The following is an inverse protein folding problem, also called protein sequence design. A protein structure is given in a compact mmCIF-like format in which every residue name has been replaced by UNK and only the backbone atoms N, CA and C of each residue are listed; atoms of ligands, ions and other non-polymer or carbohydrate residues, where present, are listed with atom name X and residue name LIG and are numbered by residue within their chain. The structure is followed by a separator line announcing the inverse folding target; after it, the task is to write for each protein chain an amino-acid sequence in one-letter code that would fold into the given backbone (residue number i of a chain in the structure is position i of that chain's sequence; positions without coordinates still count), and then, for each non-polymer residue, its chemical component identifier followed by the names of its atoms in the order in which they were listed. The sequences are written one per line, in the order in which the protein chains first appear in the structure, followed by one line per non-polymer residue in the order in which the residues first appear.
data_IF_177749038686
#
_entry.id   IF_177749038686
#
_cell.length_a   1.000
_cell.length_b   1.000
_cell.length_c   1.000
_cell.angle_alpha   90.00
_cell.angle_beta   90.00
_cell.angle_gamma   90.00
#
_symmetry.space_group_name_H-M   'P 1'
#
loop_
_entity.id
_entity.type
_entity.pdbx_description
1 polymer ?
#
# COMPACT_ATOMS: atom_id res chain seq x y z
N UNK A 1 -12.30 20.16 -7.05
CA UNK A 1 -11.43 20.21 -7.52
C UNK A 1 -11.44 19.45 -8.73
N UNK A 2 -11.14 19.31 -9.84
CA UNK A 2 -11.50 18.57 -10.80
C UNK A 2 -10.75 17.40 -11.33
N UNK A 3 -11.17 16.09 -11.39
CA UNK A 3 -10.42 15.15 -11.82
C UNK A 3 -8.50 15.03 -11.95
N UNK A 4 -8.71 16.23 -13.49
CA UNK A 4 -7.34 16.19 -13.49
C UNK A 4 -6.36 17.06 -12.31
N UNK A 5 -6.91 17.95 -11.54
CA UNK A 5 -6.00 18.78 -9.90
C UNK A 5 -6.05 17.82 -9.26
N UNK A 6 -7.12 16.73 -8.67
CA UNK A 6 -6.77 15.43 -8.28
C UNK A 6 -5.95 14.99 -8.12
N UNK A 7 -5.89 14.73 -9.35
CA UNK A 7 -5.00 13.55 -9.95
C UNK A 7 -3.42 14.01 -10.13
N UNK A 8 -3.41 15.38 -10.65
CA UNK A 8 -2.01 15.83 -10.42
C UNK A 8 -1.39 16.15 -8.82
N UNK A 9 -2.17 16.24 -7.79
CA UNK A 9 -2.21 16.09 -6.48
C UNK A 9 -1.92 15.03 -5.93
N UNK A 10 -2.35 13.87 -6.12
CA UNK A 10 -1.55 13.00 -5.54
C UNK A 10 -0.80 12.53 -6.32
N UNK A 11 -0.60 12.51 -7.71
CA UNK A 11 0.79 11.71 -8.32
C UNK A 11 1.87 12.73 -7.64
N UNK A 12 2.16 14.19 -7.27
CA UNK A 12 2.91 14.57 -6.67
C UNK A 12 3.47 14.75 -5.30
N UNK A 13 1.88 14.85 -4.70
CA UNK A 13 2.45 14.59 -3.33
C UNK A 13 2.98 13.25 -2.73
N UNK A 14 2.47 12.11 -3.64
CA UNK A 14 2.59 10.62 -3.23
C UNK A 14 3.88 10.28 -3.60
N UNK A 15 4.41 10.78 -5.04
CA UNK A 15 5.45 10.35 -5.83
C UNK A 15 4.45 8.92 -6.69
N UNK A 16 3.72 9.03 -6.79
CA UNK A 16 2.60 8.26 -7.61
C UNK A 16 3.73 7.36 -8.84
N UNK A 17 4.19 6.31 -9.29
CA UNK A 17 4.55 5.95 -10.34
C UNK A 17 3.32 5.48 -11.78
N UNK A 18 1.83 5.28 -10.70
CA UNK A 18 0.86 5.12 -11.75
C UNK A 18 -0.34 6.15 -11.71
N UNK A 19 -0.82 6.33 -12.68
CA UNK A 19 -2.24 6.76 -12.81
C UNK A 19 -3.06 6.30 -11.37
N UNK A 20 -4.10 7.21 -10.80
CA UNK A 20 -4.87 6.82 -10.09
C UNK A 20 -5.92 6.18 -11.18
N UNK A 21 -6.88 4.99 -10.95
CA UNK A 21 -7.57 4.36 -12.19
C UNK A 21 -9.41 5.12 -11.43
N UNK A 22 -10.17 5.50 -12.24
CA UNK A 22 -11.65 6.19 -12.24
C UNK A 22 -12.06 4.42 -12.71
N UNK A 23 -13.02 4.09 -11.36
CA UNK A 23 -13.64 2.57 -12.45
C UNK A 23 -15.07 3.34 -11.68
N UNK A 24 -15.90 3.18 -12.69
CA UNK A 24 -18.15 2.72 -12.59
C UNK A 24 -18.16 1.67 -13.44
N UNK A 25 -19.17 0.95 -12.77
CA UNK A 25 -20.24 0.48 -12.94
C UNK A 25 -21.46 0.80 -13.43
N UNK A 26 -21.16 0.38 -14.85
CA UNK A 26 -22.26 1.22 -15.72
C UNK A 26 -23.36 -0.10 -15.63
N UNK A 27 -24.80 1.00 -14.84
CA UNK A 27 -25.82 0.82 -15.01
C UNK A 27 -27.17 0.10 -15.85
N UNK A 28 -28.35 -0.26 -15.61
CA UNK A 28 -28.89 -0.72 -17.00
C UNK A 28 -29.47 0.47 -17.64
N UNK A 29 -29.32 0.98 -18.81
CA UNK A 29 -30.21 1.97 -19.22
C UNK A 29 -28.92 3.48 -19.86
N UNK A 30 -27.64 3.56 -18.94
CA UNK A 30 -26.67 4.76 -18.71
C UNK A 30 -26.17 4.16 -20.70
N UNK A 31 -26.03 5.12 -21.32
CA UNK A 31 -24.91 4.95 -22.25
C UNK A 31 -23.33 4.80 -22.42
N UNK A 32 -22.63 3.97 -22.90
CA UNK A 32 -21.62 4.10 -23.50
C UNK A 32 -20.78 5.29 -23.22
N UNK A 33 -19.75 5.89 -22.87
CA UNK A 33 -18.85 7.09 -23.45
C UNK A 33 -18.04 6.53 -24.87
N UNK A 34 -18.00 7.89 -25.98
CA UNK A 34 -17.44 7.47 -27.14
C UNK A 34 -15.90 7.37 -26.93
N UNK A 35 -15.58 7.78 -25.73
CA UNK A 35 -13.94 7.31 -25.45
C UNK A 35 -13.36 6.44 -25.30
N UNK A 36 -14.56 5.51 -24.80
CA UNK A 36 -14.10 4.03 -23.79
C UNK A 36 -14.20 3.01 -24.97
N UNK A 37 -13.19 2.27 -24.86
CA UNK A 37 -13.49 0.88 -26.02
C UNK A 37 -12.91 -0.16 -25.22
N UNK A 38 -14.17 -1.40 -26.37
CA UNK A 38 -14.13 -2.95 -25.54
C UNK A 38 -12.36 -3.01 -25.91
N UNK A 39 -11.71 -4.01 -24.92
CA UNK A 39 -10.45 -4.34 -24.91
C UNK A 39 -10.58 -5.90 -26.37
N UNK A 40 -9.29 -5.91 -27.06
CA UNK A 40 -9.57 -6.91 -28.17
C UNK A 40 -9.75 -8.15 -27.62
N UNK A 41 -9.26 -8.13 -26.29
CA UNK A 41 -9.44 -9.62 -25.70
C UNK A 41 -10.52 -9.75 -24.55
N UNK A 42 -10.79 -10.29 -24.08
CA UNK A 42 -11.82 -10.29 -22.80
C UNK A 42 -10.52 -10.27 -22.00
N UNK A 43 -10.27 -9.60 -20.91
CA UNK A 43 -9.82 -8.87 -19.57
C UNK A 43 -10.35 -9.70 -18.15
N UNK A 44 -9.20 -9.69 -17.57
CA UNK A 44 -9.46 -10.00 -16.09
C UNK A 44 -9.88 -8.39 -15.51
N UNK A 45 -10.46 -8.17 -14.36
CA UNK A 45 -11.22 -6.82 -13.93
C UNK A 45 -10.03 -6.02 -13.62
N UNK A 46 -9.12 -7.39 -12.62
CA UNK A 46 -7.62 -6.94 -12.16
C UNK A 46 -6.86 -6.22 -13.46
N UNK A 47 -6.46 -6.62 -14.79
CA UNK A 47 -5.86 -6.56 -15.28
C UNK A 47 -6.58 -5.08 -16.18
N UNK A 48 -7.84 -5.19 -16.37
CA UNK A 48 -8.31 -3.73 -16.78
C UNK A 48 -7.96 -2.66 -16.12
N UNK A 49 -7.66 -2.69 -14.71
CA UNK A 49 -7.12 -1.88 -14.09
C UNK A 49 -5.42 -1.43 -13.99
N UNK A 50 -4.75 -2.33 -14.20
CA UNK A 50 -3.65 -2.29 -14.82
C UNK A 50 -3.51 -1.43 -16.72
N UNK A 51 -4.43 -1.69 -17.17
CA UNK A 51 -4.38 -1.46 -18.91
C UNK A 51 -4.91 0.36 -18.10
N UNK A 52 -5.99 0.61 -17.65
CA UNK A 52 -6.32 1.93 -17.24
C UNK A 52 -4.91 2.69 -16.79
N UNK A 53 -4.63 1.89 -15.46
CA UNK A 53 -3.27 2.81 -14.93
C UNK A 53 -2.14 3.25 -15.89
N UNK A 54 -2.07 2.72 -17.20
CA UNK A 54 -1.14 3.27 -18.00
C UNK A 54 -2.11 4.03 -19.20
N UNK A 55 -2.99 4.45 -19.27
CA UNK A 55 -3.84 5.47 -20.16
C UNK A 55 -4.93 4.85 -20.73
N UNK A 56 -5.16 3.81 -20.47
CA UNK A 56 -6.24 3.19 -21.44
C UNK A 56 -7.73 3.21 -20.77
N UNK A 57 -8.67 4.07 -21.31
CA UNK A 57 -9.81 3.98 -21.45
C UNK A 57 -10.97 2.89 -21.55
N UNK A 58 -11.18 2.22 -20.81
CA UNK A 58 -12.22 0.96 -21.72
C UNK A 58 -13.44 0.48 -20.78
N UNK A 59 -14.29 -0.18 -21.84
CA UNK A 59 -16.00 -0.68 -21.54
C UNK A 59 -15.25 -2.06 -21.93
N UNK A 60 -16.08 -2.65 -20.47
CA UNK A 60 -15.93 -3.82 -20.34
C UNK A 60 -17.68 -4.48 -20.05
N UNK A 61 -18.08 -5.03 -20.52
CA UNK A 61 -19.06 -6.01 -21.13
C UNK A 61 -18.96 -7.05 -20.49
N UNK A 62 -19.77 -7.65 -20.17
CA UNK A 62 -19.68 -9.47 -19.50
C UNK A 62 -18.91 -10.01 -20.14
N UNK A 63 -18.94 -10.08 -21.84
CA UNK A 63 -18.31 -11.09 -22.65
C UNK A 63 -16.77 -10.44 -22.64
N UNK A 64 -16.70 -9.20 -22.04
CA UNK A 64 -15.30 -8.42 -22.18
C UNK A 64 -14.38 -8.96 -20.61
N UNK A 65 -15.07 -10.09 -19.69
CA UNK A 65 -14.69 -9.74 -18.67
C UNK A 65 -14.04 -11.56 -18.77
N UNK A 66 -12.76 -11.39 -18.31
CA UNK A 66 -12.39 -13.18 -18.44
C UNK A 66 -12.13 -14.26 -17.34
N UNK A 67 -12.44 -13.24 -16.03
CA UNK A 67 -13.02 -13.97 -15.17
C UNK A 67 -14.55 -13.98 -14.42
N UNK A 68 -15.09 -15.38 -14.87
CA UNK A 68 -16.28 -14.85 -14.57
C UNK A 68 -16.72 -14.93 -12.90
N UNK A 69 -15.91 -15.19 -11.60
CA UNK A 69 -16.09 -15.15 -10.29
C UNK A 69 -16.13 -12.84 -10.44
N UNK A 70 -15.11 -12.59 -10.78
CA UNK A 70 -14.87 -11.03 -10.84
C UNK A 70 -16.36 -10.44 -11.46
N UNK A 71 -16.62 -10.55 -12.82
CA UNK A 71 -17.83 -10.59 -13.46
C UNK A 71 -19.23 -10.70 -12.54
N UNK A 72 -19.31 -12.26 -11.63
CA UNK A 72 -20.44 -12.28 -11.19
C UNK A 72 -20.53 -11.05 -10.06
N UNK A 73 -19.62 -11.03 -8.95
CA UNK A 73 -19.14 -10.39 -8.06
C UNK A 73 -19.55 -8.89 -8.23
N UNK A 74 -19.11 -8.40 -9.18
CA UNK A 74 -19.87 -6.94 -9.74
C UNK A 74 -20.87 -6.82 -10.31
N UNK A 75 -21.79 -7.44 -10.21
CA UNK A 75 -23.36 -7.85 -10.48
C UNK A 75 -23.76 -7.87 -11.44
N UNK A 76 -22.24 -8.01 -13.16
CA UNK A 76 -22.63 -8.12 -14.26
C UNK A 76 -23.34 -9.79 -14.50
N UNK A 77 -23.12 -10.45 -14.07
CA UNK A 77 -23.88 -11.78 -14.84
C UNK A 77 -23.78 -12.76 -13.70
N UNK A 78 -24.97 -13.55 -13.80
CA UNK A 78 -24.90 -14.86 -12.50
C UNK A 78 -24.48 -15.65 -12.29
N UNK A 79 -23.88 -16.06 -11.06
CA UNK A 79 -22.68 -17.26 -11.04
C UNK A 79 -22.77 -18.14 -11.13
N UNK A 80 -22.10 -19.24 -12.01
CA UNK A 80 -22.66 -20.71 -12.30
C UNK A 80 -22.83 -21.47 -10.71
N UNK A 81 -23.60 -22.43 -11.27
CA UNK A 81 -24.06 -23.55 -9.63
C UNK A 81 -23.00 -23.51 -9.02
N UNK A 82 -21.50 -24.16 -9.78
CA UNK A 82 -20.58 -24.42 -9.28
C UNK A 82 -19.41 -23.97 -9.05
N UNK A 83 -19.74 -22.42 -9.04
CA UNK A 83 -18.72 -21.30 -8.64
C UNK A 83 -19.39 -20.90 -7.14
N UNK A 84 -20.88 -20.61 -7.19
CA UNK A 84 -21.67 -20.16 -6.21
C UNK A 84 -21.59 -21.06 -4.96
N UNK A 85 -21.60 -22.64 -5.39
CA UNK A 85 -21.46 -23.93 -4.04
C UNK A 85 -20.05 -23.85 -3.57
N UNK A 86 -18.94 -23.12 -4.08
CA UNK A 86 -17.63 -22.97 -3.52
C UNK A 86 -16.81 -24.39 -4.35
N UNK A 87 -17.64 -25.13 -5.13
CA UNK A 87 -16.71 -26.47 -5.98
C UNK A 87 -15.67 -26.26 -6.41
N UNK A 88 -15.39 -24.76 -7.44
CA UNK A 88 -14.37 -24.99 -8.37
C UNK A 88 -13.44 -24.36 -7.47
N UNK A 89 -13.82 -23.91 -6.22
CA UNK A 89 -12.10 -23.52 -5.40
C UNK A 89 -11.76 -24.76 -4.73
N UNK A 90 -12.45 -25.70 -4.35
CA UNK A 90 -12.08 -27.11 -3.94
C UNK A 90 -11.36 -27.44 -5.59
N UNK A 91 -11.98 -27.58 -6.67
CA UNK A 91 -11.53 -28.32 -7.89
C UNK A 91 -9.66 -27.50 -8.40
N UNK A 92 -9.41 -26.40 -7.89
CA UNK A 92 -8.57 -25.36 -8.43
C UNK A 92 -7.86 -25.61 -6.96
N UNK A 93 -7.83 -26.32 -5.59
CA UNK A 93 -6.97 -26.93 -5.24
C UNK A 93 -6.62 -25.36 -3.69
N UNK A 94 -7.94 -24.29 -4.07
CA UNK A 94 -7.81 -23.41 -3.50
C UNK A 94 -8.15 -23.51 -1.72
N UNK A 95 -8.82 -24.23 -1.54
CA UNK A 95 -9.91 -24.57 -0.04
C UNK A 95 -9.62 -26.40 0.21
N UNK A 96 -9.14 -25.81 1.48
CA UNK A 96 -9.21 -27.48 1.86
C UNK A 96 -10.41 -28.48 1.64
N UNK A 97 -11.78 -28.09 1.57
CA UNK A 97 -13.22 -28.10 1.66
C UNK A 97 -14.08 -27.42 1.38
N UNK A 98 -15.33 -28.03 1.08
CA UNK A 98 -16.51 -27.19 0.76
C UNK A 98 -17.02 -26.41 2.05
N UNK A 99 -16.83 -26.52 3.40
CA UNK A 99 -17.34 -25.69 3.91
C UNK A 99 -16.60 -24.31 4.78
N UNK A 100 -15.46 -24.77 4.28
CA UNK A 100 -14.42 -23.79 4.54
C UNK A 100 -14.65 -22.30 3.44
N UNK A 101 -15.16 -23.01 2.02
CA UNK A 101 -15.12 -22.42 0.77
C UNK A 101 -16.66 -21.82 0.39
N UNK A 102 -17.44 -22.21 1.17
CA UNK A 102 -18.53 -21.61 1.37
C UNK A 102 -18.55 -20.35 2.52
N UNK A 103 -18.13 -20.79 3.21
CA UNK A 103 -17.68 -19.67 4.47
C UNK A 103 -16.78 -18.45 3.82
N UNK A 104 -16.17 -18.57 3.66
CA UNK A 104 -15.69 -17.77 2.46
C UNK A 104 -16.05 -16.58 1.45
N UNK A 105 -17.17 -17.74 0.55
CA UNK A 105 -17.79 -16.99 -0.07
C UNK A 105 -18.82 -15.99 0.30
N UNK A 106 -19.41 -16.87 1.84
CA UNK A 106 -20.69 -16.10 2.20
C UNK A 106 -19.93 -14.27 3.15
N UNK A 107 -19.16 -14.63 3.29
CA UNK A 107 -18.24 -13.33 3.79
C UNK A 107 -18.19 -12.13 2.94
N UNK A 108 -17.53 -12.80 1.50
CA UNK A 108 -17.91 -11.81 0.03
C UNK A 108 -18.77 -10.58 -0.12
N UNK A 109 -18.12 -9.48 -0.53
CA UNK A 109 -19.33 -8.50 -0.80
C UNK A 109 -18.98 -8.81 -2.40
N UNK A 110 -20.62 -8.53 -2.67
CA UNK A 110 -21.12 -8.67 -4.11
C UNK A 110 -22.51 -8.11 -4.20
N UNK A 111 -22.77 -7.62 -5.75
CA UNK A 111 -24.00 -6.82 -6.05
C UNK A 111 -24.50 -8.03 -6.62
N UNK A 112 -25.73 -7.73 -6.67
CA UNK A 112 -26.77 -8.36 -7.45
C UNK A 112 -26.37 -8.88 -8.94
N UNK A 113 -26.79 -10.38 -9.24
CA UNK A 113 -26.61 -10.12 -10.70
C UNK A 113 -27.51 -9.55 -11.89
N UNK A 114 -27.05 -8.75 -12.77
CA UNK A 114 -27.44 -7.99 -13.66
C UNK A 114 -28.11 -6.67 -13.26
N UNK A 115 -27.64 -6.14 -11.98
CA UNK A 115 -27.60 -4.92 -12.06
C UNK A 115 -26.63 -4.37 -11.97
N UNK A 116 -25.73 -4.37 -13.38
CA UNK A 116 -24.68 -3.41 -13.75
C UNK A 116 -24.34 -4.40 -15.15
N UNK A 117 -24.57 -3.63 -16.70
CA UNK A 117 -24.10 -4.09 -17.84
C UNK A 117 -23.08 -4.24 -18.10
N UNK A 118 -22.29 -3.37 -17.52
CA UNK A 118 -20.65 -3.22 -17.98
C UNK A 118 -19.55 -2.45 -16.89
N UNK A 119 -18.07 -2.95 -17.02
CA UNK A 119 -17.73 -1.87 -15.96
C UNK A 119 -16.73 -1.07 -17.29
N UNK A 120 -16.49 0.48 -16.62
CA UNK A 120 -15.61 1.70 -16.98
C UNK A 120 -14.60 1.69 -16.45
N UNK A 121 -13.77 1.38 -16.51
CA UNK A 121 -12.30 1.83 -16.08
C UNK A 121 -11.37 3.09 -17.10
N UNK A 122 -10.58 3.62 -15.79
CA UNK A 122 -9.60 5.00 -16.93
C UNK A 122 -8.90 5.44 -16.10
N UNK A 123 -7.46 6.36 -16.69
CA UNK A 123 -6.91 7.35 -15.88
C UNK A 123 -7.58 8.36 -15.54
N UNK A 124 -7.84 8.33 -13.79
CA UNK A 124 -8.81 9.79 -13.53
C UNK A 124 -8.67 11.05 -14.05
N UNK A 125 -7.46 11.15 -14.44
CA UNK A 125 -7.69 12.51 -14.65
C UNK A 125 -8.49 12.15 -16.52
N UNK A 126 -8.01 11.31 -17.38
CA UNK A 126 -8.39 11.57 -18.63
C UNK A 126 -9.93 10.23 -18.37
N UNK A 127 -11.03 10.28 -16.96
CA UNK A 127 -11.87 9.52 -17.40
C UNK A 127 -13.59 10.59 -17.88
N UNK A 128 -14.21 9.76 -19.05
CA UNK A 128 -14.88 10.86 -19.48
C UNK A 128 -16.27 10.10 -18.94
N UNK A 129 -16.19 9.71 -17.73
CA UNK A 129 -17.40 9.29 -16.74
C UNK A 129 -16.97 9.88 -14.99
N UNK A 130 -18.12 9.84 -14.63
CA UNK A 130 -17.76 10.07 -13.19
C UNK A 130 -18.00 8.49 -12.39
N UNK A 131 -16.61 8.43 -11.71
CA UNK A 131 -16.60 7.60 -10.96
C UNK A 131 -17.48 7.27 -9.79
N UNK A 132 -17.32 5.31 -10.01
CA UNK A 132 -17.81 5.19 -8.54
C UNK A 132 -16.78 5.15 -7.30
N UNK A 133 -15.67 4.33 -7.80
CA UNK A 133 -14.40 4.44 -6.96
C UNK A 133 -13.31 4.99 -7.52
N UNK A 134 -11.82 5.38 -6.90
CA UNK A 134 -10.91 5.68 -7.32
C UNK A 134 -9.84 4.43 -6.46
N UNK A 135 -9.47 3.69 -7.78
CA UNK A 135 -8.18 2.79 -6.95
C UNK A 135 -6.82 3.15 -7.11
N UNK A 136 -6.10 3.25 -6.12
CA UNK A 136 -4.33 3.35 -6.34
C UNK A 136 -3.49 1.99 -6.46
N UNK A 137 -2.72 1.98 -7.22
CA UNK A 137 -1.07 0.98 -6.88
C UNK A 137 -0.63 1.66 -6.22
N UNK A 138 -0.20 1.53 -5.15
CA UNK A 138 0.78 2.00 -4.17
C UNK A 138 1.75 1.39 -3.61
N UNK A 139 2.99 1.62 -3.18
CA UNK A 139 3.83 1.36 -2.17
C UNK A 139 3.14 1.43 -0.43
N UNK A 140 3.43 0.58 0.11
CA UNK A 140 2.89 0.77 1.66
C UNK A 140 3.51 2.10 2.55
N UNK A 141 4.13 2.70 2.16
CA UNK A 141 4.43 4.69 2.62
C UNK A 141 3.37 4.99 2.34
N UNK A 142 2.68 5.07 0.83
CA UNK A 142 2.11 5.70 0.28
C UNK A 142 0.76 5.35 0.41
N UNK A 143 0.08 4.17 0.86
CA UNK A 143 -0.85 4.29 1.53
C UNK A 143 -0.93 4.34 2.84
N UNK A 144 0.03 4.49 3.64
CA UNK A 144 0.00 5.08 5.18
C UNK A 144 -0.32 6.20 4.70
N UNK A 145 0.38 7.25 4.09
CA UNK A 145 -0.08 8.41 3.60
C UNK A 145 -1.64 8.65 3.39
N UNK A 146 -1.94 7.75 2.57
CA UNK A 146 -3.64 7.56 2.10
C UNK A 146 -4.48 7.87 3.69
N UNK A 147 -4.34 6.82 4.74
CA UNK A 147 -4.75 6.80 5.47
C UNK A 147 -4.59 8.30 6.59
N UNK A 148 -3.58 8.83 6.72
CA UNK A 148 -3.00 9.73 7.32
C UNK A 148 -3.81 11.22 6.82
N UNK A 149 -3.75 11.17 5.33
CA UNK A 149 -4.55 12.24 4.73
C UNK A 149 -6.39 12.53 4.91
N UNK A 150 -6.89 10.84 5.28
CA UNK A 150 -8.43 10.58 5.54
C UNK A 150 -8.68 11.46 7.19
N UNK A 151 -7.63 10.96 7.73
CA UNK A 151 -7.62 11.11 9.10
C UNK A 151 -7.24 12.61 9.93
N UNK A 152 -6.14 13.20 8.71
CA UNK A 152 -6.21 14.52 8.96
C UNK A 152 -7.68 15.30 8.30
N UNK A 153 -8.26 14.59 7.78
CA UNK A 153 -9.42 15.71 6.94
C UNK A 153 -10.34 14.88 7.84
N UNK A 154 -10.58 14.12 8.72
CA UNK A 154 -12.06 14.13 9.94
C UNK A 154 -11.64 13.45 10.91
N UNK A 155 -9.90 12.86 11.51
CA UNK A 155 -10.14 12.66 12.99
C UNK A 155 -10.58 11.18 12.90
N UNK A 156 -10.72 10.53 11.74
CA UNK A 156 -11.33 8.89 12.03
C UNK A 156 -10.26 8.33 11.64
N UNK A 157 -10.18 7.10 12.74
CA UNK A 157 -9.44 5.89 12.32
C UNK A 157 -10.31 4.64 11.23
N UNK A 158 -9.16 4.40 9.95
CA UNK A 158 -9.57 3.13 9.25
C UNK A 158 -9.54 1.72 9.55
N UNK A 159 -10.82 1.47 9.05
CA UNK A 159 -11.20 0.00 9.28
C UNK A 159 -11.04 -0.76 8.12
N UNK A 160 -10.16 -1.93 7.59
CA UNK A 160 -10.54 -2.39 6.13
C UNK A 160 -11.08 -3.90 6.04
N UNK A 161 -11.66 -4.14 5.25
CA UNK A 161 -12.26 -5.56 4.89
C UNK A 161 -11.49 -5.87 3.54
N UNK A 162 -10.49 -6.44 4.24
CA UNK A 162 -9.39 -7.14 3.23
C UNK A 162 -9.17 -8.73 3.43
N UNK A 163 -8.96 -9.96 2.24
CA UNK A 163 -8.62 -10.98 2.34
C UNK A 163 -7.43 -11.05 0.96
N UNK A 164 -6.59 -12.42 0.69
CA UNK A 164 -6.59 -12.50 0.09
C UNK A 164 -7.06 -13.22 -1.26
N UNK A 165 -8.41 -13.22 -1.50
CA UNK A 165 -8.98 -13.43 -2.48
C UNK A 165 -9.93 -11.76 -2.96
N UNK A 166 -10.07 -12.01 -4.23
CA UNK A 166 -11.10 -11.07 -5.23
C UNK A 166 -11.35 -10.00 -4.38
N UNK A 167 -9.39 -9.32 -4.63
CA UNK A 167 -9.24 -8.37 -4.40
C UNK A 167 -9.77 -6.68 -5.42
N UNK A 168 -9.47 -6.77 -6.24
CA UNK A 168 -9.91 -5.56 -7.16
C UNK A 168 -11.41 -5.56 -7.32
N UNK A 169 -12.39 -6.77 -7.52
CA UNK A 169 -13.92 -6.95 -7.83
C UNK A 169 -14.14 -6.96 -6.36
N UNK A 170 -13.93 -7.31 -4.81
CA UNK A 170 -14.70 -7.37 -4.42
C UNK A 170 -14.49 -6.27 -3.17
N UNK A 171 -12.67 -6.53 -3.04
CA UNK A 171 -12.45 -5.45 -2.15
C UNK A 171 -12.63 -3.74 -2.52
N UNK A 172 -12.19 -3.65 -3.66
CA UNK A 172 -12.18 -2.54 -4.18
C UNK A 172 -13.14 -2.17 -4.76
N UNK A 173 -13.66 -2.39 -5.37
CA UNK A 173 -14.94 -1.84 -5.99
C UNK A 173 -16.27 -2.32 -4.94
N UNK A 174 -16.58 -3.48 -4.75
CA UNK A 174 -17.79 -3.45 -4.16
C UNK A 174 -17.79 -3.30 -2.52
N UNK A 175 -16.38 -3.45 -2.07
CA UNK A 175 -16.71 -2.84 -0.23
C UNK A 175 -16.94 -1.74 -0.50
N UNK A 176 -15.59 -0.71 -0.97
CA UNK A 176 -15.90 0.78 -0.87
C UNK A 176 -17.08 1.67 -1.39
N UNK A 177 -17.92 0.69 -2.53
CA UNK A 177 -19.03 1.40 -3.12
C UNK A 177 -20.40 1.00 -2.11
N UNK A 178 -20.38 -0.06 -1.22
CA UNK A 178 -21.26 -0.67 -0.54
C UNK A 178 -21.00 0.87 1.17
N UNK A 179 -20.16 0.29 1.23
CA UNK A 179 -19.71 1.32 2.91
C UNK A 179 -19.45 2.80 2.90
N UNK A 180 -19.28 2.82 1.63
CA UNK A 180 -18.81 4.62 1.45
C UNK A 180 -17.26 5.07 1.67
N UNK A 181 -16.75 3.62 2.53
CA UNK A 181 -15.31 3.53 3.26
C UNK A 181 -14.35 3.60 2.45
N UNK A 182 -13.11 4.00 2.35
CA UNK A 182 -12.13 3.61 1.96
C UNK A 182 -11.58 2.15 2.09
N UNK A 183 -11.24 1.57 1.53
CA UNK A 183 -10.70 -0.38 1.40
C UNK A 183 -9.15 -0.41 0.71
N UNK A 184 -8.48 -1.63 1.46
CA UNK A 184 -7.16 -1.80 0.98
C UNK A 184 -7.33 -3.19 0.46
N UNK A 185 -6.28 -3.75 -0.71
CA UNK A 185 -6.45 -5.21 -1.13
C UNK A 185 -4.59 -5.78 -1.45
N UNK A 186 -4.25 -6.57 -1.19
CA UNK A 186 -3.24 -6.54 -0.91
C UNK A 186 -2.48 -7.16 -2.39
N UNK A 187 -3.75 -7.52 -3.50
CA UNK A 187 -4.04 -8.32 -4.98
C UNK A 187 -3.78 -9.85 -4.41
N UNK A 188 -5.06 -9.80 -4.75
CA UNK A 188 -5.59 -11.65 -4.23
C UNK A 188 -4.74 -12.55 -5.35
N UNK A 189 -4.74 -13.76 -4.97
CA UNK A 189 -3.72 -14.94 -5.86
C UNK A 189 -4.13 -15.12 -7.43
N UNK A 190 -5.11 -14.95 -8.05
CA UNK A 190 -5.22 -14.52 -8.90
C UNK A 190 -4.82 -13.18 -9.86
N UNK A 191 -4.72 -12.18 -9.02
CA UNK A 191 -4.66 -10.88 -9.55
C UNK A 191 -3.09 -10.97 -9.44
N UNK A 192 -2.10 -11.36 -8.62
CA UNK A 192 -0.96 -11.08 -8.60
C UNK A 192 -0.90 -12.57 -9.88
N UNK A 193 -1.25 -13.35 -9.75
CA UNK A 193 -1.02 -14.91 -10.77
C UNK A 193 -0.95 -13.99 -12.48
N UNK A 194 -1.83 -12.73 -12.51
CA UNK A 194 -2.39 -12.58 -13.72
C UNK A 194 -2.13 -11.18 -14.77
N UNK A 195 -1.20 -10.51 -13.25
CA UNK A 195 -1.53 -9.21 -13.48
C UNK A 195 0.26 -9.04 -13.05
N UNK A 196 0.21 -7.40 -13.40
CA UNK A 196 1.93 -7.07 -13.23
C UNK A 196 2.03 -6.41 -11.92
N UNK A 197 1.26 -7.00 -10.78
CA UNK A 197 1.23 -6.38 -9.70
C UNK A 197 2.78 -7.24 -8.58
N UNK A 198 3.18 -5.89 -8.46
CA UNK A 198 5.18 -6.02 -7.67
C UNK A 198 4.70 -6.39 -6.24
N UNK A 199 5.83 -7.21 -5.33
CA UNK A 199 6.31 -7.44 -4.76
C UNK A 199 5.19 -6.08 -3.57
N UNK A 200 5.68 -5.11 -4.12
CA UNK A 200 5.91 -4.01 -3.25
C UNK A 200 4.96 -2.84 -3.46
N UNK A 201 3.66 -3.77 -4.22
CA UNK A 201 2.59 -3.00 -4.29
C UNK A 201 1.54 -3.41 -4.25
N UNK A 202 0.67 -2.71 -2.96
CA UNK A 202 -0.71 -2.66 -3.24
C UNK A 202 -1.77 -1.61 -3.48
N UNK A 203 -2.68 -1.80 -3.68
CA UNK A 203 -3.97 -1.25 -4.21
C UNK A 203 -4.79 -0.59 -2.90
N UNK A 204 -4.95 0.38 -3.23
CA UNK A 204 -6.11 1.25 -1.81
C UNK A 204 -7.26 1.71 -2.91
N UNK A 205 -8.66 1.87 -2.94
CA UNK A 205 -9.64 2.65 -2.95
C UNK A 205 -10.38 3.07 -2.48
N UNK A 206 -10.48 4.33 -3.13
CA UNK A 206 -11.51 5.92 -2.35
C UNK A 206 -12.28 6.01 -2.89
N UNK A 207 -13.78 5.99 -2.30
CA UNK A 207 -15.07 6.71 -2.42
C UNK A 207 -14.79 7.88 -3.17
N UNK A 208 -15.26 8.38 -4.38
CA UNK A 208 -15.27 9.94 -4.82
C UNK A 208 -15.57 10.91 -3.70
N UNK A 209 -16.73 10.85 -3.18
CA UNK A 209 -16.63 12.03 -2.12
C UNK A 209 -15.50 12.51 -1.13
N UNK A 210 -14.78 11.31 -0.95
CA UNK A 210 -13.68 11.65 0.06
C UNK A 210 -12.51 12.00 -0.41
N UNK A 211 -12.22 12.43 -2.38
CA UNK A 211 -11.20 12.43 -3.01
C UNK A 211 -10.57 13.92 -2.77
N UNK A 212 -11.26 14.72 -2.84
CA UNK A 212 -10.69 16.11 -2.18
C UNK A 212 -10.44 16.64 -0.79
N UNK A 213 -11.35 16.09 0.34
CA UNK A 213 -10.92 16.03 1.25
C UNK A 213 -9.24 15.31 1.61
N UNK A 214 -9.08 14.46 1.00
CA UNK A 214 -8.13 13.98 0.85
C UNK A 214 -6.65 14.55 -0.04
N UNK A 215 -6.94 14.97 -0.85
CA UNK A 215 -5.68 15.71 -1.53
C UNK A 215 -6.04 17.31 -0.87
N UNK A 216 -6.70 17.67 -0.70
CA UNK A 216 -6.31 18.92 0.73
C UNK A 216 -5.29 18.69 1.57
N UNK A 217 -5.83 17.29 2.46
CA UNK A 217 -4.98 16.96 3.46
C UNK A 217 -3.66 16.43 2.69
N UNK A 218 -3.35 16.04 1.70
CA UNK A 218 -1.52 15.55 1.60
C UNK A 218 -1.20 16.94 0.70
N UNK A 219 -1.98 18.02 0.33
CA UNK A 219 -1.15 19.62 0.28
C UNK A 219 -0.28 20.01 1.44
N UNK A 220 -1.16 19.62 2.83
CA UNK A 220 -1.01 19.93 3.71
C UNK A 220 0.55 19.09 4.57
N UNK A 221 0.16 18.00 4.59
CA UNK A 221 0.92 16.47 4.79
C UNK A 221 2.31 17.24 4.01
N UNK A 222 2.31 17.24 2.90
CA UNK A 222 3.59 17.45 1.68
C UNK A 222 4.40 18.74 2.17
N UNK A 223 4.07 19.35 3.05
CA UNK A 223 4.63 21.16 3.25
C UNK A 223 6.00 20.39 4.28
N UNK A 224 5.49 19.31 5.07
CA UNK A 224 6.42 18.81 6.59
C UNK A 224 6.34 17.50 6.54
N UNK A 225 5.38 16.85 6.60
CA UNK A 225 5.16 15.81 7.91
C UNK A 225 5.89 14.55 6.56
N UNK A 226 5.60 14.68 5.28
CA UNK A 226 6.02 13.62 4.32
C UNK A 226 7.43 13.74 3.56
N UNK A 227 8.02 14.76 3.41
CA UNK A 227 9.20 15.11 3.04
C UNK A 227 10.01 14.94 5.06
N UNK A 228 9.61 15.18 6.00
CA UNK A 228 10.24 14.68 7.43
C UNK A 228 10.25 13.18 7.27
N UNK A 229 9.04 12.42 7.32
CA UNK A 229 9.23 10.79 7.63
C UNK A 229 10.66 10.35 6.33
N UNK A 230 10.12 10.82 4.74
CA UNK A 230 11.10 10.27 3.73
C UNK A 230 12.72 10.68 4.17
N UNK A 231 13.15 11.83 5.21
CA UNK A 231 14.26 12.27 5.51
C UNK A 231 14.68 11.56 6.77
N UNK A 232 13.55 10.64 7.25
CA UNK A 232 13.91 10.20 8.39
C UNK A 232 14.36 10.83 9.62
N UNK A 233 13.28 12.05 9.31
CA UNK A 233 13.64 13.13 10.61
C UNK A 233 12.46 12.75 11.26
N UNK A 234 12.85 12.17 12.50
CA UNK A 234 12.14 11.61 14.03
C UNK A 234 12.26 12.47 14.74
N UNK A 235 11.00 13.57 15.37
CA UNK A 235 10.73 14.14 16.53
C UNK A 235 10.55 13.27 17.56
N UNK A 236 11.69 13.35 18.53
CA UNK A 236 11.55 12.69 19.57
C UNK A 236 10.18 13.39 20.67
N UNK A 237 9.96 12.59 21.07
CA UNK A 237 8.28 13.12 21.94
C UNK A 237 8.96 13.56 22.87
N UNK A 238 8.30 15.04 23.43
CA UNK A 238 8.70 15.54 24.91
C UNK A 238 7.82 14.67 25.97
N UNK A 239 9.22 13.92 26.37
CA UNK A 239 8.55 13.11 27.53
C UNK A 239 8.55 13.43 28.63
N UNK A 240 7.21 14.16 29.03
CA UNK A 240 6.31 14.14 30.26
C UNK A 240 6.78 13.11 31.24
N UNK A 241 8.32 12.98 31.71
CA UNK A 241 8.70 11.74 32.73
C UNK A 241 8.09 10.43 32.56
N UNK A 242 7.17 9.73 31.58
CA UNK A 242 6.89 8.55 31.04
C UNK A 242 7.86 8.02 30.12
N UNK A 243 8.72 6.42 30.97
CA UNK A 243 9.76 6.24 29.99
C UNK A 243 11.24 6.63 30.43
N UNK A 244 11.53 7.48 30.94
CA UNK A 244 13.01 7.80 31.67
C UNK A 244 13.01 6.16 32.55
N UNK A 245 13.68 5.21 31.75
CA UNK A 245 14.89 4.05 32.53
C UNK A 245 15.69 5.13 33.38
N UNK A 246 14.86 5.30 34.29
CA UNK A 246 15.89 6.55 35.62
C UNK A 246 17.18 5.74 35.78
N UNK A 247 17.97 6.87 35.29
CA UNK A 247 19.71 6.48 35.73
C UNK A 247 19.89 6.09 37.26
N UNK A 248 20.29 4.61 37.62
CA UNK A 248 20.39 4.61 38.69
C UNK A 248 21.69 5.36 39.21
N UNK A 249 21.17 6.33 39.93
CA UNK A 249 22.35 7.56 40.05
C UNK A 249 23.24 8.15 39.38
N UNK A 250 22.86 9.36 38.62
CA UNK A 250 23.82 9.96 38.14
C UNK A 250 23.37 10.41 36.75
N UNK A 251 23.59 11.94 36.41
CA UNK A 251 23.11 12.76 34.83
C UNK A 251 23.71 12.48 33.91
N UNK A 252 22.90 11.67 32.98
CA UNK A 252 22.94 11.81 31.45
C UNK A 252 23.62 10.12 31.46
N UNK A 253 22.83 9.06 30.89
CA UNK A 253 22.72 7.96 30.49
C UNK A 253 23.44 7.77 28.88
N UNK A 254 24.85 7.73 28.80
CA UNK A 254 25.85 7.99 27.38
C UNK A 254 25.41 6.50 26.99
N UNK A 255 25.30 6.52 25.75
CA UNK A 255 25.49 5.33 24.57
C UNK A 255 26.54 4.78 25.05
N UNK A 256 27.24 3.94 25.81
CA UNK A 256 28.25 2.89 25.39
C UNK A 256 28.64 1.78 24.16
N UNK A 257 29.61 2.31 23.29
CA UNK A 257 29.48 1.54 22.03
C UNK A 257 30.72 0.25 22.37
N UNK A 258 30.41 -0.72 22.54
CA UNK A 258 31.47 -1.58 22.46
C UNK A 258 31.50 -2.35 21.26
N UNK A 259 33.10 -2.71 20.68
CA UNK A 259 33.46 -2.93 19.47
C UNK A 259 34.33 -3.85 20.06
N UNK A 260 34.39 -5.54 19.40
CA UNK A 260 35.01 -6.21 20.11
C UNK A 260 36.18 -6.44 18.20
N UNK A 261 37.86 -6.08 19.34
CA UNK A 261 38.64 -6.28 17.97
C UNK A 261 38.85 -6.99 17.60
N UNK A 262 38.72 -8.23 18.19
CA UNK A 262 39.56 -9.61 17.72
C UNK A 262 38.27 -9.90 16.61
N UNK A 263 37.24 -9.32 16.54
CA UNK A 263 35.94 -9.51 15.54
C UNK A 263 36.02 -8.83 14.44
N UNK A 264 36.86 -7.79 14.24
CA UNK A 264 36.80 -6.51 13.96
C UNK A 264 37.57 -6.64 12.60
N UNK A 265 37.12 -6.74 11.50
CA UNK A 265 37.88 -7.01 10.10
C UNK A 265 38.48 -5.00 9.73
N UNK A 266 37.88 -4.17 10.09
CA UNK A 266 38.51 -3.19 9.86
C UNK A 266 37.88 -2.45 8.29
N UNK A 267 36.33 -2.67 7.91
CA UNK A 267 35.90 -2.66 6.84
C UNK A 267 35.38 -1.97 6.43
N UNK A 268 34.90 -0.76 7.51
CA UNK A 268 35.05 0.59 7.67
C UNK A 268 33.31 0.54 7.08
N UNK A 269 32.56 -0.43 6.87
CA UNK A 269 30.61 -0.22 6.62
C UNK A 269 30.04 0.80 8.13
N UNK A 270 30.48 0.41 9.58
CA UNK A 270 29.74 0.92 10.52
C UNK A 270 30.42 1.88 10.46
N UNK A 271 31.25 3.18 9.74
CA UNK A 271 31.61 4.26 9.93
C UNK A 271 30.93 4.42 8.59
N UNK A 272 30.83 4.14 7.11
CA UNK A 272 30.14 4.64 5.99
C UNK A 272 28.24 4.74 6.30
N UNK A 273 27.88 4.05 6.95
CA UNK A 273 26.60 4.21 7.47
C UNK A 273 25.91 4.74 8.67
N UNK A 274 26.87 5.27 9.40
CA UNK A 274 26.78 5.48 10.91
C UNK A 274 25.88 7.30 10.30
N UNK A 275 24.46 7.29 10.35
CA UNK A 275 23.84 8.51 10.20
C UNK A 275 24.56 9.97 11.34
N UNK A 276 24.90 9.78 12.03
CA UNK A 276 25.53 10.59 12.77
C UNK A 276 26.74 10.88 13.17
N UNK A 277 27.73 10.03 12.40
CA UNK A 277 29.20 10.40 12.48
C UNK A 277 30.30 10.27 13.58
N UNK A 278 29.60 8.72 14.42
CA UNK A 278 30.16 8.56 15.10
C UNK A 278 31.24 7.75 15.35
N UNK A 279 31.91 7.13 14.40
CA UNK A 279 32.64 6.14 14.31
C UNK A 279 33.71 6.19 13.03
N UNK A 280 35.12 5.90 13.48
CA UNK A 280 36.19 6.31 12.41
C UNK A 280 36.84 4.73 12.55
N UNK A 281 37.54 4.29 11.40
CA UNK A 281 38.73 3.76 11.35
C UNK A 281 40.20 3.89 12.01
N UNK A 282 40.17 3.36 12.84
CA UNK A 282 41.67 3.57 13.77
C UNK A 282 43.06 2.62 13.40
N UNK A 283 44.18 2.82 13.23
CA UNK A 283 45.33 1.49 12.99
C UNK A 283 45.12 1.03 14.19
N UNK A 284 45.26 -0.18 14.78
CA UNK A 284 45.02 -1.28 15.64
C UNK A 284 45.95 -2.45 15.64
N UNK A 285 45.75 -3.41 16.65
CA UNK A 285 46.22 -4.34 16.68
C UNK A 285 46.00 -5.42 15.86
N UNK A 286 46.65 -5.38 14.74
CA UNK A 286 46.24 -6.56 13.59
C UNK A 286 45.52 -5.73 12.53
N UNK A 287 45.40 -4.40 12.52
CA UNK A 287 45.28 -3.88 11.03
C UNK A 287 44.28 -2.51 11.39
N UNK A 288 43.47 -2.26 10.59
CA UNK A 288 42.24 -0.99 10.46
C UNK A 288 41.10 -1.48 11.44
N UNK A 289 40.80 -0.61 12.87
CA UNK A 289 39.96 -1.24 13.39
C UNK A 289 39.01 0.15 13.68
N UNK A 290 37.29 -0.17 13.62
CA UNK A 290 36.92 0.73 14.10
C UNK A 290 36.39 1.16 15.41
N UNK A 291 36.68 2.26 15.94
CA UNK A 291 36.42 3.25 16.86
C UNK A 291 35.37 4.01 17.49
N UNK A 292 34.47 3.94 18.32
CA UNK A 292 33.94 5.35 18.42
C UNK A 292 34.67 6.72 18.98
N UNK A 293 34.35 7.44 18.41
CA UNK A 293 35.43 8.78 18.27
C UNK A 293 34.51 9.63 18.86
N UNK A 294 32.79 9.75 18.40
CA UNK A 294 32.11 10.80 19.11
C UNK A 294 30.84 9.99 19.70
N UNK A 295 31.20 9.31 20.60
CA UNK A 295 29.93 8.18 21.36
C UNK A 295 28.85 9.33 21.86
N UNK A 296 29.21 10.65 22.17
CA UNK A 296 28.24 11.78 22.98
C UNK A 296 26.93 11.75 21.57
N UNK A 297 27.56 11.70 20.34
CA UNK A 297 26.25 12.17 18.92
C UNK A 297 25.80 10.74 18.33
N UNK A 298 25.51 9.41 19.42
CA UNK A 298 25.16 8.40 19.47
C UNK A 298 23.46 8.26 19.51
N UNK A 299 22.49 8.23 18.51
CA UNK A 299 21.71 8.12 18.53
C UNK A 299 20.69 7.11 19.09
N UNK A 300 21.46 5.95 19.18
CA UNK A 300 21.57 3.82 19.45
C UNK A 300 20.14 4.25 18.32
N UNK A 301 20.33 3.98 16.94
CA UNK A 301 19.46 3.84 16.13
C UNK A 301 20.08 2.27 15.60
N UNK A 302 21.30 1.33 16.07
CA UNK A 302 22.02 0.10 15.44
C UNK A 302 22.34 -0.17 14.56
N UNK A 303 22.37 1.07 13.67
CA UNK A 303 22.93 0.53 11.89
C UNK A 303 23.82 0.17 11.98
N UNK A 304 25.44 0.63 12.95
CA UNK A 304 26.34 -0.22 12.70
C UNK A 304 26.36 -1.64 13.41
N UNK A 305 25.71 -2.03 14.13
CA UNK A 305 25.77 -3.04 14.85
C UNK A 305 24.95 -4.21 13.86
N UNK A 306 23.94 -3.47 13.08
CA UNK A 306 23.55 -4.08 11.77
C UNK A 306 24.07 -4.38 10.36
N UNK A 307 25.25 -3.00 9.88
CA UNK A 307 26.04 -3.50 8.80
C UNK A 307 27.10 -4.24 9.20
N UNK A 308 27.31 -4.37 10.23
CA UNK A 308 29.02 -5.44 10.80
C UNK A 308 28.73 -6.51 10.42
N UNK A 309 29.61 -7.31 9.36
CA UNK A 309 29.42 -8.36 9.14
C UNK A 309 29.68 -9.65 10.20
N UNK A 310 30.77 -9.19 11.24
CA UNK A 310 31.34 -9.95 12.11
C UNK A 310 30.95 -10.13 13.60
N UNK A 311 29.70 -9.02 13.37
CA UNK A 311 28.54 -8.55 14.53
C UNK A 311 29.77 -8.27 15.85
N UNK A 312 30.25 -7.51 15.43
CA UNK A 312 31.44 -6.90 16.42
C UNK A 312 31.14 -6.06 17.48
N UNK A 313 30.15 -5.17 16.88
CA UNK A 313 29.66 -3.79 17.29
C UNK A 313 28.12 -4.08 18.10
N UNK A 314 28.35 -3.88 19.88
CA UNK A 314 27.36 -3.55 20.54
C UNK A 314 26.99 -2.41 21.10
N UNK A 315 25.29 -1.76 21.34
CA UNK A 315 25.33 -0.77 22.22
C UNK A 315 24.47 -1.24 23.59
N UNK A 316 25.33 -0.32 24.54
CA UNK A 316 24.82 -0.76 26.21
C UNK A 316 24.31 1.06 26.21
N UNK A 317 23.73 1.10 27.02
CA UNK A 317 23.21 2.46 28.10
C UNK A 317 24.23 2.37 29.45
N UNK A 318 25.43 3.48 29.68
CA UNK A 318 25.86 3.18 31.43
C UNK A 318 24.86 3.81 32.11
#
# INVERSE_FOLDING_TARGET
MDYRELSSIFKATLSLRWDPVAVRLLRVGEEKPAEAVEPPVPLRHCQSIIAARRGNCLYLPPRSHACPDGAGILGLVEMSPKLRSGELYLLFKKMPDLATARKMIASRPEFPAGKYRATLVAPLAAAPFEPDVVIFTLWPEQAMWMCCALTYATGERQYFKTSGFNSTCADLVVQPMQSGEMNVSFGCYGARASSEIDDFELYLSVPVPLLEPMARSLLKLSQKSIPEERQKIYLHPVLDRVGSRKPEAGEGAQVEIFIDTERCLGDGLCVAFCPAGVLELVEGAGGQQARAVHPEKCSACYTCAGQCPQRAIQLAYR
#
